data_IF_206328319564
#
_entry.id   IF_206328319564
#
_cell.length_a   1.000
_cell.length_b   1.000
_cell.length_c   1.000
_cell.angle_alpha   90.00
_cell.angle_beta   90.00
_cell.angle_gamma   90.00
#
_symmetry.space_group_name_H-M   'P 1'
#
loop_
_entity.id
_entity.type
_entity.pdbx_description
1 polymer ?
#
# COMPACT_ATOMS: atom_id res chain seq x y z
N UNK A 1 34.13 10.82 -5.59
CA UNK A 1 33.34 11.06 -6.31
C UNK A 1 32.26 11.71 -5.90
N UNK A 2 31.55 12.20 -7.26
CA UNK A 2 30.22 12.86 -6.54
C UNK A 2 29.09 11.59 -6.68
N UNK A 3 28.23 12.03 -5.83
CA UNK A 3 27.23 11.14 -5.62
C UNK A 3 25.97 11.95 -6.22
N UNK A 4 25.36 11.54 -7.09
CA UNK A 4 24.12 11.80 -7.85
C UNK A 4 22.95 11.56 -6.87
N UNK A 5 21.96 12.37 -6.55
CA UNK A 5 20.75 12.32 -5.40
C UNK A 5 19.89 12.72 -6.79
N UNK A 6 18.71 11.69 -6.90
CA UNK A 6 17.34 11.98 -7.55
C UNK A 6 16.65 11.90 -6.43
N UNK A 7 15.29 12.89 -6.42
CA UNK A 7 14.43 12.59 -5.79
C UNK A 7 12.87 11.73 -6.93
N UNK A 8 12.50 11.30 -6.26
CA UNK A 8 11.61 10.10 -6.58
C UNK A 8 10.05 10.08 -6.65
N UNK A 9 9.41 11.01 -7.08
CA UNK A 9 7.42 11.01 -6.86
C UNK A 9 6.50 10.24 -7.58
N UNK A 10 7.26 9.02 -8.40
CA UNK A 10 5.92 8.22 -9.14
C UNK A 10 7.01 7.37 -9.96
N UNK A 11 6.08 6.01 -10.19
CA UNK A 11 6.87 4.89 -10.75
C UNK A 11 7.30 5.11 -12.32
N UNK A 12 6.61 6.34 -13.51
CA UNK A 12 6.54 6.60 -14.82
C UNK A 12 8.20 7.51 -14.37
N UNK A 13 8.46 8.16 -13.49
CA UNK A 13 9.30 8.87 -13.20
C UNK A 13 10.60 7.94 -13.06
N UNK A 14 10.82 7.24 -12.14
CA UNK A 14 11.50 6.35 -11.50
C UNK A 14 11.99 5.13 -12.92
N UNK A 15 11.22 4.78 -13.93
CA UNK A 15 11.29 3.87 -15.01
C UNK A 15 11.90 4.50 -16.20
N UNK A 16 11.80 5.87 -15.86
CA UNK A 16 12.74 7.15 -16.86
C UNK A 16 14.27 7.05 -16.48
N UNK A 17 14.23 7.14 -15.03
CA UNK A 17 15.54 7.54 -14.24
C UNK A 17 16.13 5.90 -14.70
N UNK A 18 15.50 4.83 -14.41
CA UNK A 18 16.79 3.86 -14.02
C UNK A 18 16.74 3.41 -16.15
N UNK A 19 16.40 3.89 -17.18
CA UNK A 19 16.25 3.64 -18.35
C UNK A 19 17.06 4.77 -18.72
N UNK A 20 17.62 5.83 -18.40
CA UNK A 20 18.56 7.00 -18.98
C UNK A 20 19.43 6.77 -17.75
N UNK A 21 19.83 6.61 -16.65
CA UNK A 21 21.06 6.08 -15.84
C UNK A 21 21.47 4.81 -15.52
N UNK A 22 20.54 4.32 -15.47
CA UNK A 22 20.43 2.56 -15.18
C UNK A 22 21.93 1.69 -15.66
N UNK A 23 22.64 1.00 -14.88
CA UNK A 23 23.79 0.39 -15.32
C UNK A 23 24.93 0.24 -14.51
N UNK A 24 25.90 -0.40 -14.41
CA UNK A 24 26.78 -0.82 -13.74
C UNK A 24 27.64 0.24 -13.51
N UNK A 25 27.93 1.61 -14.67
CA UNK A 25 29.18 2.15 -15.46
C UNK A 25 29.39 3.62 -14.33
N UNK A 26 28.20 3.89 -13.29
CA UNK A 26 27.68 5.42 -13.18
C UNK A 26 27.97 5.63 -11.43
N UNK A 27 28.51 6.78 -11.45
CA UNK A 27 28.86 7.44 -9.65
C UNK A 27 28.15 6.69 -9.03
N UNK A 28 28.20 6.30 -7.81
CA UNK A 28 26.94 6.38 -6.06
C UNK A 28 25.73 6.89 -6.32
N UNK A 29 24.69 6.56 -6.86
CA UNK A 29 23.55 7.10 -7.32
C UNK A 29 22.63 6.56 -5.76
N UNK A 30 22.21 7.96 -5.47
CA UNK A 30 20.79 8.52 -3.90
C UNK A 30 19.85 8.44 -4.67
N UNK A 31 19.05 7.76 -4.12
CA UNK A 31 17.58 7.61 -4.35
C UNK A 31 16.69 8.03 -3.34
N UNK A 32 15.84 9.04 -3.38
CA UNK A 32 14.85 9.23 -2.15
C UNK A 32 13.54 9.40 -3.06
N UNK A 33 12.51 8.09 -1.96
CA UNK A 33 11.30 8.37 -3.01
C UNK A 33 10.34 9.23 -2.27
N UNK A 34 10.24 10.20 -2.72
CA UNK A 34 9.10 11.44 -1.87
C UNK A 34 7.56 10.98 -1.48
N UNK A 35 7.29 10.03 -2.44
CA UNK A 35 6.10 10.08 -2.64
C UNK A 35 5.94 9.00 -3.89
N UNK A 36 4.52 8.14 -3.87
CA UNK A 36 4.56 7.21 -4.35
C UNK A 36 2.80 6.92 -4.72
N UNK A 37 2.48 6.79 -5.83
CA UNK A 37 0.60 6.39 -5.89
C UNK A 37 0.74 4.70 -5.12
N UNK A 38 -0.33 4.50 -4.35
CA UNK A 38 -0.37 3.71 -3.42
C UNK A 38 -0.39 1.92 -3.96
N UNK A 39 -1.41 2.12 -5.41
CA UNK A 39 -1.12 1.50 -6.30
C UNK A 39 0.31 0.57 -7.17
N UNK A 40 1.63 1.28 -7.10
CA UNK A 40 2.61 1.87 -7.39
C UNK A 40 3.17 1.07 -6.97
N UNK A 41 3.50 0.89 -5.67
CA UNK A 41 4.52 0.66 -4.31
C UNK A 41 5.11 -0.31 -4.57
N UNK A 42 4.72 -1.33 -4.67
CA UNK A 42 5.39 -2.86 -5.39
C UNK A 42 5.84 -2.68 -6.36
N UNK A 43 5.17 -2.33 -7.61
CA UNK A 43 6.74 -2.25 -8.70
C UNK A 43 7.77 -1.45 -8.47
N UNK A 44 7.23 0.07 -7.84
CA UNK A 44 8.45 0.95 -7.20
C UNK A 44 9.61 0.06 -6.44
N UNK A 45 9.23 -0.63 -5.24
CA UNK A 45 9.83 -1.29 -4.45
C UNK A 45 10.97 -2.43 -5.40
N UNK A 46 9.87 -3.12 -6.01
CA UNK A 46 10.89 -4.05 -6.88
C UNK A 46 11.99 -3.37 -7.81
N UNK A 47 11.72 -2.71 -8.69
CA UNK A 47 12.07 -2.02 -9.46
C UNK A 47 14.00 -1.52 -8.13
N UNK A 48 13.41 -0.34 -7.61
CA UNK A 48 14.59 0.17 -6.46
C UNK A 48 15.36 -1.02 -6.01
N UNK A 49 15.23 -2.19 -5.33
CA UNK A 49 15.75 -3.63 -4.95
C UNK A 49 16.65 -4.28 -6.30
N UNK A 50 16.14 -4.03 -7.47
CA UNK A 50 16.85 -4.82 -8.64
C UNK A 50 17.95 -3.67 -8.81
N UNK A 51 17.81 -2.66 -8.81
CA UNK A 51 18.93 -1.45 -9.10
C UNK A 51 20.39 -1.04 -7.96
N UNK A 52 19.46 -1.57 -6.61
CA UNK A 52 20.32 -1.69 -5.41
C UNK A 52 21.00 -3.00 -5.54
N UNK A 53 20.69 -4.11 -5.90
CA UNK A 53 21.66 -5.56 -6.19
C UNK A 53 22.14 -5.32 -6.81
N UNK A 54 22.15 -5.02 -8.14
CA UNK A 54 22.81 -4.91 -9.55
C UNK A 54 23.95 -3.78 -9.83
N UNK A 55 23.45 -3.24 -9.24
CA UNK A 55 23.90 -1.70 -9.27
C UNK A 55 24.51 -0.68 -8.40
N UNK A 56 24.54 -1.50 -7.06
CA UNK A 56 24.54 -0.50 -5.67
C UNK A 56 24.10 0.88 -5.66
N UNK A 57 23.21 1.20 -6.12
CA UNK A 57 21.80 2.29 -6.08
C UNK A 57 21.47 2.19 -4.31
N UNK A 58 21.85 3.51 -3.85
CA UNK A 58 21.23 3.18 -2.24
C UNK A 58 19.94 3.96 -2.50
N UNK A 59 18.94 3.36 -1.81
CA UNK A 59 17.78 3.85 -1.61
C UNK A 59 17.32 4.60 -0.20
N UNK A 60 17.69 5.03 0.51
CA UNK A 60 17.22 6.41 1.61
C UNK A 60 16.55 5.83 2.47
N UNK A 61 14.95 5.86 1.58
CA UNK A 61 13.80 4.97 2.44
C UNK A 61 13.51 3.96 1.94
N UNK A 62 14.20 2.73 1.64
CA UNK A 62 13.77 2.02 1.27
C UNK A 62 12.74 0.88 1.95
N UNK A 63 13.36 0.46 2.90
CA UNK A 63 12.36 -0.03 4.47
C UNK A 63 10.95 0.14 4.13
N UNK A 64 10.50 1.42 4.37
CA UNK A 64 9.72 2.92 4.39
C UNK A 64 8.62 2.09 3.19
N UNK A 65 9.33 2.56 1.82
CA UNK A 65 8.74 1.91 0.99
C UNK A 65 8.25 0.45 0.16
N UNK A 66 9.62 -0.13 0.82
CA UNK A 66 9.00 -2.28 1.20
C UNK A 66 8.04 -1.93 2.16
N UNK A 67 7.26 -1.52 3.25
CA UNK A 67 6.56 -1.37 3.69
C UNK A 67 5.13 -1.09 3.44
N UNK A 68 4.98 0.13 2.89
CA UNK A 68 4.13 0.45 1.34
C UNK A 68 3.60 -0.47 0.67
N UNK A 69 5.08 -1.35 0.00
CA UNK A 69 4.62 -2.30 -0.99
C UNK A 69 3.66 -3.62 -0.47
N UNK A 70 4.42 -3.65 1.21
CA UNK A 70 3.64 -4.70 1.61
C UNK A 70 2.23 -4.38 2.29
N UNK A 71 1.78 -3.42 2.41
CA UNK A 71 0.61 -2.93 3.38
C UNK A 71 -0.54 -2.82 1.50
N UNK A 72 0.17 -2.76 0.78
CA UNK A 72 -0.60 -2.56 -0.93
C UNK A 72 -0.89 -4.34 -0.56
N UNK A 73 0.00 -5.46 -0.65
CA UNK A 73 -0.43 -6.66 -1.09
C UNK A 73 -1.39 -7.04 0.08
N UNK A 74 -1.94 -6.33 1.16
CA UNK A 74 -2.56 -6.68 2.02
C UNK A 74 -3.98 -6.00 1.46
N UNK A 75 -4.18 -4.82 1.50
CA UNK A 75 -5.20 -4.21 0.93
C UNK A 75 -5.47 -4.81 0.05
N UNK A 76 -5.00 -5.04 -1.45
CA UNK A 76 -5.65 -5.42 -2.69
C UNK A 76 -6.06 -6.84 -2.23
N UNK A 77 -5.11 -7.71 -1.57
CA UNK A 77 -5.80 -9.21 -1.47
C UNK A 77 -7.40 -8.73 -0.24
N UNK A 78 -7.78 -7.78 0.35
CA UNK A 78 -8.77 -7.52 0.98
C UNK A 78 -9.82 -7.03 -0.22
N UNK A 79 -9.44 -6.01 -1.31
CA UNK A 79 -10.13 -5.87 -2.48
C UNK A 79 -10.19 -6.82 -3.04
N UNK A 80 -9.65 -7.76 -4.08
CA UNK A 80 -10.07 -8.99 -4.96
C UNK A 80 -10.23 -10.23 -4.34
N UNK A 81 -10.24 -10.90 -2.80
CA UNK A 81 -10.16 -11.78 -2.09
C UNK A 81 -11.58 -11.84 -1.37
N UNK A 82 -11.35 -10.61 -0.56
CA UNK A 82 -12.24 -11.14 0.80
C UNK A 82 -13.39 -10.23 0.35
N UNK A 83 -13.44 -9.11 0.26
CA UNK A 83 -14.58 -8.49 -0.43
C UNK A 83 -15.38 -9.39 -1.43
N UNK A 84 -15.31 -10.03 -2.52
CA UNK A 84 -16.16 -11.02 -3.25
C UNK A 84 -16.36 -12.17 -2.57
N UNK A 85 -15.45 -12.38 -1.72
CA UNK A 85 -15.95 -13.58 -0.97
C UNK A 85 -17.25 -13.26 0.16
N UNK A 86 -16.92 -12.21 0.49
CA UNK A 86 -18.09 -11.66 1.63
C UNK A 86 -19.45 -11.12 1.08
N UNK A 87 -19.47 -10.73 -0.44
CA UNK A 87 -20.36 -10.57 -1.34
C UNK A 87 -21.20 -11.52 -1.49
N UNK A 88 -20.39 -12.81 -1.57
CA UNK A 88 -21.04 -14.00 -2.37
C UNK A 88 -21.66 -15.08 -1.05
N UNK A 89 -21.00 -14.88 0.36
CA UNK A 89 -21.72 -14.88 2.11
C UNK A 89 -21.43 -14.33 2.25
N UNK A 90 -22.43 -13.20 2.80
CA UNK A 90 -22.30 -12.25 3.80
C UNK A 90 -22.77 -12.52 5.47
N UNK A 91 -22.25 -13.93 5.33
CA UNK A 91 -23.27 -14.94 6.57
C UNK A 91 -21.31 -15.83 7.05
N UNK A 92 -20.53 -15.76 6.32
CA UNK A 92 -18.98 -16.00 6.64
C UNK A 92 -17.97 -15.10 7.30
N UNK A 93 -18.20 -15.91 8.69
CA UNK A 93 -17.90 -15.06 10.20
C UNK A 93 -16.10 -15.48 10.08
N UNK A 94 -15.51 -16.84 9.22
CA UNK A 94 -13.99 -16.67 8.62
C UNK A 94 -13.38 -15.39 8.12
N UNK A 95 -14.29 -14.93 6.88
CA UNK A 95 -13.83 -13.90 6.03
C UNK A 95 -14.35 -12.74 7.24
N UNK A 96 -15.18 -12.21 7.86
CA UNK A 96 -15.27 -11.12 8.78
C UNK A 96 -13.44 -11.03 10.02
N UNK A 97 -13.70 -12.18 10.61
CA UNK A 97 -12.48 -12.79 11.38
C UNK A 97 -11.04 -12.42 10.75
N UNK A 98 -11.38 -12.44 9.33
CA UNK A 98 -9.52 -11.96 8.59
C UNK A 98 -10.11 -10.68 8.39
N UNK A 99 -10.91 -10.02 7.88
CA UNK A 99 -10.78 -8.43 7.55
C UNK A 99 -10.20 -7.81 9.28
N UNK A 100 -10.83 -8.05 10.62
CA UNK A 100 -10.32 -8.06 11.96
C UNK A 100 -8.79 -7.98 11.91
N UNK A 101 -8.51 -9.24 11.69
CA UNK A 101 -7.04 -9.70 11.75
C UNK A 101 -6.28 -8.78 10.85
N UNK A 102 -6.26 -8.67 9.48
CA UNK A 102 -5.65 -7.67 8.72
C UNK A 102 -5.58 -6.09 9.20
N UNK A 103 -6.49 -5.10 9.82
CA UNK A 103 -6.67 -4.17 10.51
C UNK A 103 -5.70 -3.98 11.71
N UNK A 104 -5.06 -4.86 12.37
CA UNK A 104 -4.06 -4.63 12.92
C UNK A 104 -2.56 -4.59 11.87
N UNK A 105 -2.31 -5.53 11.30
CA UNK A 105 -1.09 -6.00 10.14
C UNK A 105 -0.99 -4.46 9.32
N UNK A 106 -2.57 -3.84 9.33
CA UNK A 106 -2.42 -2.71 8.39
C UNK A 106 -1.79 -1.75 9.12
N UNK A 107 -2.38 -1.32 10.91
CA UNK A 107 -1.74 -0.53 11.23
C UNK A 107 -0.35 -0.21 11.78
N UNK A 108 0.38 -1.78 11.97
CA UNK A 108 1.86 -2.07 12.15
C UNK A 108 2.33 -1.50 11.26
N UNK A 109 2.43 -2.02 9.49
CA UNK A 109 2.75 -1.64 8.60
C UNK A 109 2.97 -0.03 8.24
N UNK A 110 1.55 0.46 8.87
CA UNK A 110 1.62 1.98 8.90
C UNK A 110 2.71 2.82 9.24
N UNK A 111 2.62 1.97 10.89
CA UNK A 111 3.82 3.02 11.69
C UNK A 111 5.17 2.66 10.73
N UNK A 112 5.50 1.59 10.26
CA UNK A 112 6.92 1.20 10.05
C UNK A 112 6.74 2.46 8.53
N UNK A 113 6.01 2.58 8.28
CA UNK A 113 5.99 3.91 6.56
C UNK A 113 6.12 5.30 7.70
N UNK A 114 5.75 5.28 8.73
CA UNK A 114 5.44 6.78 9.01
C UNK A 114 5.12 8.07 8.28
N UNK A 115 5.40 8.88 9.22
CA UNK A 115 4.98 10.93 8.25
C UNK A 115 3.28 10.52 8.80
N UNK A 116 2.76 11.70 7.76
CA UNK A 116 0.86 12.14 7.53
C UNK A 116 0.81 10.85 7.20
N UNK A 117 0.96 9.95 5.94
CA UNK A 117 0.39 8.81 5.73
C UNK A 117 -0.22 8.39 6.86
N UNK A 118 0.13 7.85 7.67
CA UNK A 118 -0.17 7.24 8.89
C UNK A 118 -2.03 6.99 8.88
N UNK A 119 -2.24 8.46 8.91
CA UNK A 119 -3.39 8.58 9.29
C UNK A 119 -4.52 8.61 7.96
N UNK A 120 -4.21 8.34 7.08
CA UNK A 120 -4.74 7.43 5.93
C UNK A 120 -5.13 6.07 6.25
N UNK A 121 -4.17 5.70 6.60
CA UNK A 121 -3.87 3.94 6.93
C UNK A 121 -4.99 3.49 8.22
N UNK A 122 -4.71 4.42 9.38
CA UNK A 122 -5.50 4.41 10.99
C UNK A 122 -7.63 4.43 10.26
N UNK A 123 -7.42 5.41 9.36
CA UNK A 123 -9.13 5.83 8.71
C UNK A 123 -9.06 5.11 7.61
N UNK A 124 -8.65 4.08 7.14
CA UNK A 124 -8.63 3.18 6.48
C UNK A 124 -9.55 1.86 7.25
N UNK A 125 -8.22 1.74 8.60
CA UNK A 125 -8.70 0.65 9.63
C UNK A 125 -9.93 0.76 10.35
N UNK A 126 -10.44 2.10 10.30
CA UNK A 126 -11.64 2.60 11.27
C UNK A 126 -13.16 1.61 10.20
N UNK A 127 -12.33 2.58 9.19
CA UNK A 127 -14.08 1.85 8.03
C UNK A 127 -14.02 0.56 8.04
N UNK A 128 -12.97 -0.09 7.91
CA UNK A 128 -12.83 -2.35 7.93
C UNK A 128 -13.16 -2.74 9.01
N UNK A 129 -12.72 -2.33 10.13
CA UNK A 129 -13.63 -2.71 11.46
C UNK A 129 -15.18 -2.39 11.39
N UNK A 130 -15.56 -1.24 11.04
CA UNK A 130 -16.80 -0.86 11.29
C UNK A 130 -17.80 -1.88 9.99
N UNK A 131 -17.09 -2.15 8.57
CA UNK A 131 -17.74 -3.22 8.45
C UNK A 131 -17.60 -4.52 8.37
N UNK A 132 -16.79 -4.97 8.82
CA UNK A 132 -16.56 -5.91 9.86
C UNK A 132 -17.87 -6.34 10.98
N UNK A 133 -17.81 -4.80 11.73
CA UNK A 133 -19.55 -5.17 12.96
C UNK A 133 -20.33 -5.11 12.17
N UNK A 134 -20.54 -4.42 10.87
CA UNK A 134 -22.03 -4.60 10.40
C UNK A 134 -22.24 -5.87 9.55
N UNK A 135 -21.18 -6.45 8.70
CA UNK A 135 -21.79 -7.58 8.66
C UNK A 135 -21.79 -8.49 10.00
N UNK A 136 -20.88 -8.41 10.83
CA UNK A 136 -21.19 -9.41 11.92
C UNK A 136 -22.52 -9.63 12.43
N UNK A 137 -23.28 -8.09 12.45
CA UNK A 137 -24.47 -8.04 13.11
C UNK A 137 -25.62 -8.51 12.70
N UNK A 138 -25.82 -9.80 13.18
CA UNK A 138 -27.49 -10.98 12.81
C UNK A 138 -28.32 -9.86 12.03
N UNK A 139 -28.70 -9.00 13.13
CA UNK A 139 -30.11 -8.18 12.81
C UNK A 139 -30.02 -7.15 11.54
N UNK A 140 -29.10 -6.99 10.40
CA UNK A 140 -29.03 -6.43 9.64
C UNK A 140 -29.49 -7.46 8.66
N UNK A 141 -30.31 -7.03 7.51
CA UNK A 141 -30.90 -6.82 6.13
C UNK A 141 -29.65 -7.33 5.59
N UNK A 142 -29.91 -8.37 4.52
CA UNK A 142 -28.77 -8.48 3.67
C UNK A 142 -28.38 -7.64 2.84
N UNK A 143 -29.37 -6.68 2.03
CA UNK A 143 -29.37 -5.65 1.44
C UNK A 143 -28.55 -4.12 2.07
N UNK A 144 -28.60 -4.00 3.38
CA UNK A 144 -27.93 -3.09 4.35
C UNK A 144 -26.39 -3.18 3.96
N UNK A 145 -26.26 -4.79 4.56
CA UNK A 145 -24.60 -5.27 3.79
C UNK A 145 -23.96 -4.95 3.38
N UNK A 146 -24.46 -5.54 1.80
CA UNK A 146 -24.52 -5.20 0.43
C UNK A 146 -24.08 -3.53 0.29
N UNK A 147 -25.01 -2.89 0.47
CA UNK A 147 -24.47 -1.62 0.57
C UNK A 147 -23.01 -0.94 1.02
N UNK A 148 -22.87 -1.25 1.86
CA UNK A 148 -21.48 -1.06 2.96
C UNK A 148 -20.70 -1.93 2.51
N UNK A 149 -20.96 -2.89 2.13
CA UNK A 149 -19.61 -3.43 0.97
C UNK A 149 -19.48 -2.45 -0.54
N UNK A 150 -20.27 -2.51 -0.70
CA UNK A 150 -20.02 -1.31 -2.24
C UNK A 150 -19.52 0.07 -1.40
N UNK A 151 -20.22 0.71 -0.92
CA UNK A 151 -19.43 1.79 0.01
C UNK A 151 -17.85 1.77 0.28
N UNK A 152 -17.26 0.50 0.90
CA UNK A 152 -15.55 0.23 1.30
C UNK A 152 -15.28 -0.16 0.25
N UNK A 153 -15.75 -0.97 -1.11
CA UNK A 153 -15.16 -1.39 -2.41
C UNK A 153 -14.45 -0.11 -2.66
N UNK A 154 -15.46 1.38 -2.50
CA UNK A 154 -14.86 2.66 -3.33
C UNK A 154 -14.06 3.54 -2.62
N UNK A 155 -14.01 3.10 -0.94
CA UNK A 155 -13.22 3.41 -0.12
C UNK A 155 -11.35 2.82 -0.27
N UNK A 156 -11.42 1.65 -0.88
CA UNK A 156 -10.33 0.81 -1.40
C UNK A 156 -9.95 1.57 -2.87
N UNK A 157 -11.22 1.84 -3.55
CA UNK A 157 -10.63 2.10 -4.98
C UNK A 157 -9.54 3.31 -5.04
N UNK A 158 -10.49 4.76 -3.90
CA UNK A 158 -9.45 5.42 -3.69
C UNK A 158 -8.25 5.33 -2.78
N UNK A 159 -7.92 4.17 -2.21
CA UNK A 159 -6.66 4.29 -1.44
C UNK A 159 -6.15 3.79 -2.46
N UNK A 160 -6.30 3.03 -3.97
CA UNK A 160 -5.43 2.28 -4.32
C UNK A 160 -4.89 3.59 -5.55
N UNK A 161 -5.28 4.65 -5.47
CA UNK A 161 -4.68 5.78 -6.64
C UNK A 161 -4.26 7.19 -5.50
N UNK A 162 -4.42 6.59 -4.01
CA UNK A 162 -3.79 7.84 -3.36
C UNK A 162 -2.69 7.63 -3.34
N UNK A 163 -2.21 9.40 -3.43
CA UNK A 163 -0.19 9.64 -3.28
C UNK A 163 0.17 9.29 -2.09
N UNK A 164 1.17 8.80 -1.78
CA UNK A 164 1.11 8.49 0.00
C UNK A 164 2.35 8.99 -0.46
N UNK A 165 2.91 9.87 0.93
CA UNK A 165 4.02 10.73 1.33
C UNK A 165 4.34 9.36 1.78
N UNK A 166 6.33 9.87 1.82
CA UNK A 166 7.66 9.11 2.16
C UNK A 166 8.31 9.56 3.06
N UNK A 167 8.02 9.77 4.63
CA UNK A 167 8.96 10.75 5.22
C UNK A 167 10.28 10.22 4.76
N UNK A 168 11.01 11.75 5.24
CA UNK A 168 12.91 11.27 4.79
C UNK A 168 13.43 10.50 6.27
N UNK A 169 14.11 9.86 6.18
CA UNK A 169 14.75 9.33 7.25
C UNK A 169 14.92 10.09 8.49
#
# INVERSE_FOLDING_TARGET
MATTAFEVTSLPQLEVLVKEIGGPHRSQINVIVSSCTFGDAVAMAAILRHMTEAYQWRVANFTRLRALADLYVIVNRIAEVNLPRIRSDVRDAQAVALLRGRGATIIELAGEIGGPSVDIFAAFVLRLNRLADHIGDRLRSVRARQGLLDDFASVILNLLFANILLPFP
#
